data_IF_358906134547
#
_entry.id   IF_358906134547
#
_cell.length_a   1.000
_cell.length_b   1.000
_cell.length_c   1.000
_cell.angle_alpha   90.00
_cell.angle_beta   90.00
_cell.angle_gamma   90.00
#
_symmetry.space_group_name_H-M   'P 1'
#
loop_
_entity.id
_entity.type
_entity.pdbx_description
1 polymer ?
#
# COMPACT_ATOMS: atom_id res chain seq x y z
N UNK A 1 -28.98 -21.36 25.32
CA UNK A 1 -28.47 -20.93 24.00
C UNK A 1 -27.26 -21.16 23.86
N UNK A 2 -26.16 -21.71 23.37
CA UNK A 2 -24.45 -22.10 23.79
C UNK A 2 -23.93 -20.81 23.16
N UNK A 3 -23.02 -20.62 23.98
CA UNK A 3 -22.73 -19.33 23.59
C UNK A 3 -21.67 -19.48 22.56
N UNK A 4 -20.90 -19.10 21.73
CA UNK A 4 -20.07 -19.15 20.98
C UNK A 4 -18.41 -18.33 21.72
N UNK A 5 -17.58 -19.25 21.59
CA UNK A 5 -16.23 -18.94 22.99
C UNK A 5 -15.36 -17.67 21.75
N UNK A 6 -15.31 -16.76 22.26
CA UNK A 6 -13.88 -15.79 21.35
C UNK A 6 -12.77 -16.22 20.91
N UNK A 7 -12.91 -17.16 20.97
CA UNK A 7 -11.32 -17.98 21.36
C UNK A 7 -11.76 -19.65 20.55
N UNK A 8 -12.81 -19.63 19.85
CA UNK A 8 -13.34 -20.56 19.08
C UNK A 8 -12.65 -21.07 18.01
N UNK A 9 -12.06 -21.99 17.52
CA UNK A 9 -10.93 -22.87 16.78
C UNK A 9 -11.43 -24.19 16.56
N UNK A 10 -11.16 -24.62 15.19
CA UNK A 10 -11.55 -26.41 14.99
C UNK A 10 -10.32 -26.31 13.99
N UNK A 11 -9.75 -27.95 14.22
CA UNK A 11 -8.93 -28.44 13.26
C UNK A 11 -9.53 -29.49 12.61
N UNK A 12 -9.16 -29.93 11.21
CA UNK A 12 -9.67 -30.91 10.80
C UNK A 12 -8.45 -30.89 9.28
N UNK A 13 -8.57 -32.49 8.43
CA UNK A 13 -7.32 -32.78 7.47
C UNK A 13 -8.39 -33.08 6.32
N UNK A 14 -7.50 -31.98 5.48
CA UNK A 14 -8.27 -32.57 4.05
C UNK A 14 -7.22 -32.62 2.90
N UNK A 15 -6.74 -34.12 2.56
CA UNK A 15 -5.99 -34.80 1.56
C UNK A 15 -4.74 -34.55 2.00
N UNK A 16 -4.42 -35.17 3.68
CA UNK A 16 -3.16 -35.07 4.34
C UNK A 16 -2.70 -33.61 5.10
N UNK A 17 -3.94 -32.65 4.76
CA UNK A 17 -3.08 -31.25 4.80
C UNK A 17 -3.73 -30.85 5.89
N UNK A 18 -3.10 -30.35 7.49
CA UNK A 18 -3.86 -29.98 8.33
C UNK A 18 -4.57 -28.35 7.84
N UNK A 19 -5.92 -28.52 8.62
CA UNK A 19 -6.18 -27.09 7.96
C UNK A 19 -7.18 -26.49 9.79
N UNK A 20 -6.75 -25.24 9.94
CA UNK A 20 -7.22 -24.51 11.08
C UNK A 20 -8.47 -24.10 11.26
N UNK A 21 -9.40 -23.67 11.51
CA UNK A 21 -10.81 -22.63 11.32
C UNK A 21 -10.44 -22.02 12.42
N UNK A 22 -10.59 -20.92 12.61
CA UNK A 22 -10.74 -20.00 13.86
C UNK A 22 -11.74 -18.73 13.58
N UNK A 23 -12.47 -18.26 14.44
CA UNK A 23 -13.58 -17.29 14.29
C UNK A 23 -12.80 -15.87 14.11
N UNK A 24 -12.76 -15.15 13.09
CA UNK A 24 -11.79 -13.28 12.79
C UNK A 24 -12.62 -12.75 14.33
N UNK A 25 -10.91 -11.81 14.35
CA UNK A 25 -11.76 -11.20 15.48
C UNK A 25 -12.67 -9.80 15.27
N UNK A 26 -12.80 -9.82 13.76
CA UNK A 26 -13.78 -8.94 13.20
C UNK A 26 -15.06 -8.79 13.47
N UNK A 27 -15.76 -10.51 13.77
CA UNK A 27 -16.96 -10.79 14.09
C UNK A 27 -17.38 -10.41 15.66
N UNK A 28 -16.21 -9.97 16.53
CA UNK A 28 -16.48 -9.66 17.94
C UNK A 28 -16.17 -7.97 17.63
N UNK A 29 -15.47 -7.69 17.50
CA UNK A 29 -15.63 -6.14 16.99
C UNK A 29 -17.09 -5.49 16.38
N UNK A 30 -17.57 -6.20 15.26
CA UNK A 30 -18.84 -5.67 14.95
C UNK A 30 -19.22 -6.84 14.50
N UNK A 31 -20.54 -6.77 15.88
CA UNK A 31 -20.95 -7.97 16.14
C UNK A 31 -22.80 -7.66 15.19
N UNK A 32 -23.29 -6.81 15.14
CA UNK A 32 -23.96 -6.62 13.86
C UNK A 32 -23.63 -6.91 12.40
N UNK A 33 -22.10 -7.01 11.99
CA UNK A 33 -21.93 -7.50 11.25
C UNK A 33 -22.12 -8.93 10.72
N UNK A 34 -21.55 -9.82 9.49
CA UNK A 34 -21.96 -11.00 8.95
C UNK A 34 -20.49 -11.20 9.60
N UNK A 35 -20.79 -12.87 10.39
CA UNK A 35 -19.85 -13.76 11.07
C UNK A 35 -18.50 -14.24 9.70
N UNK A 36 -18.08 -14.44 9.98
CA UNK A 36 -16.59 -14.23 9.63
C UNK A 36 -15.65 -15.18 10.11
N UNK A 37 -15.29 -16.61 9.85
CA UNK A 37 -13.89 -17.05 9.53
C UNK A 37 -12.83 -17.47 8.85
N UNK A 38 -11.62 -17.58 9.46
CA UNK A 38 -10.19 -17.82 8.79
C UNK A 38 -9.94 -19.23 8.78
N UNK A 39 -9.78 -19.37 7.69
CA UNK A 39 -9.29 -20.70 7.32
C UNK A 39 -7.74 -20.85 6.92
N UNK A 40 -6.74 -21.31 8.18
CA UNK A 40 -5.45 -21.61 8.16
C UNK A 40 -4.80 -23.15 7.07
N UNK A 41 -4.00 -23.44 6.10
CA UNK A 41 -3.53 -24.27 5.89
C UNK A 41 -2.12 -24.47 5.81
N UNK A 42 -2.05 -25.28 7.18
CA UNK A 42 -0.58 -25.38 7.55
C UNK A 42 -0.22 -23.98 7.90
N UNK A 43 1.42 -24.61 8.42
CA UNK A 43 2.02 -23.68 8.25
C UNK A 43 2.67 -22.94 7.36
N UNK A 44 2.13 -21.64 6.57
CA UNK A 44 2.49 -20.87 5.34
C UNK A 44 2.20 -21.14 4.37
N UNK A 45 1.05 -21.51 4.10
CA UNK A 45 0.39 -22.06 2.87
C UNK A 45 -0.84 -20.84 2.82
N UNK A 46 -1.15 -19.75 3.84
CA UNK A 46 -2.16 -18.96 4.02
C UNK A 46 -3.06 -18.99 4.55
N UNK A 47 -3.80 -18.02 4.73
CA UNK A 47 -5.21 -17.53 5.37
C UNK A 47 -6.70 -17.19 4.41
N UNK A 48 -7.62 -18.15 4.13
CA UNK A 48 -8.86 -17.60 3.36
C UNK A 48 -10.12 -17.07 4.80
N UNK A 49 -10.39 -16.06 4.20
CA UNK A 49 -11.70 -15.51 5.01
C UNK A 49 -12.81 -15.72 4.38
N UNK A 50 -13.58 -16.43 5.29
CA UNK A 50 -14.99 -17.02 4.26
C UNK A 50 -15.72 -15.82 5.40
N UNK A 51 -17.24 -15.24 4.81
CA UNK A 51 -18.06 -14.66 5.30
C UNK A 51 -19.66 -15.29 5.33
N UNK A 52 -20.01 -15.70 5.88
CA UNK A 52 -21.55 -16.35 6.54
C UNK A 52 -22.58 -15.45 5.86
N UNK A 53 -23.47 -15.19 5.21
CA UNK A 53 -24.64 -14.30 4.88
C UNK A 53 -24.96 -14.01 6.76
N UNK A 54 -25.43 -14.31 7.39
CA UNK A 54 -26.08 -13.78 8.99
C UNK A 54 -25.21 -13.35 10.02
N UNK A 55 -25.88 -12.16 10.24
CA UNK A 55 -25.44 -11.80 11.51
C UNK A 55 -24.60 -12.09 12.27
N UNK A 56 -23.59 -11.93 13.14
CA UNK A 56 -22.86 -12.57 14.03
C UNK A 56 -23.79 -12.59 15.16
N UNK A 57 -24.32 -11.66 15.78
CA UNK A 57 -24.94 -11.79 16.89
C UNK A 57 -26.56 -13.09 16.81
N UNK A 58 -26.91 -13.08 15.57
CA UNK A 58 -27.49 -13.94 15.32
C UNK A 58 -27.35 -15.67 15.19
N UNK A 59 -26.14 -15.72 15.16
CA UNK A 59 -25.30 -17.24 14.51
C UNK A 59 -25.22 -18.13 16.38
N UNK A 60 -25.41 -19.01 15.88
CA UNK A 60 -25.20 -19.99 16.66
C UNK A 60 -23.68 -21.19 16.75
N UNK A 61 -23.18 -22.27 17.29
CA UNK A 61 -22.58 -23.04 16.61
C UNK A 61 -22.88 -23.82 16.05
N UNK A 62 -23.99 -24.14 14.79
CA UNK A 62 -24.73 -24.91 14.05
C UNK A 62 -24.26 -24.21 13.34
N UNK A 63 -23.88 -22.90 13.10
CA UNK A 63 -23.71 -21.85 12.00
C UNK A 63 -22.55 -21.88 12.04
N UNK A 64 -21.75 -22.38 13.02
CA UNK A 64 -19.73 -22.15 12.67
C UNK A 64 -19.65 -23.80 11.90
N UNK A 65 -20.04 -24.64 12.32
CA UNK A 65 -20.29 -26.00 11.88
C UNK A 65 -20.76 -26.32 10.42
N UNK A 66 -21.55 -25.41 10.38
CA UNK A 66 -21.94 -25.47 8.51
C UNK A 66 -21.08 -24.37 7.70
N UNK A 67 -20.43 -23.99 8.21
CA UNK A 67 -19.37 -23.19 7.41
C UNK A 67 -17.78 -23.92 7.37
N UNK A 68 -17.91 -24.43 8.71
CA UNK A 68 -16.66 -25.23 8.22
C UNK A 68 -17.09 -26.77 7.56
N UNK A 69 -17.85 -26.98 7.31
CA UNK A 69 -18.69 -28.51 6.61
C UNK A 69 -18.31 -27.66 5.14
N UNK A 70 -18.84 -26.37 4.90
CA UNK A 70 -18.90 -25.85 3.44
C UNK A 70 -17.60 -25.91 2.78
N UNK A 71 -16.51 -25.42 3.84
CA UNK A 71 -15.09 -25.19 3.43
C UNK A 71 -14.45 -26.57 3.41
N UNK A 72 -14.84 -27.44 4.18
CA UNK A 72 -14.07 -28.47 4.06
C UNK A 72 -14.80 -29.25 2.47
N UNK A 73 -16.06 -29.34 2.04
CA UNK A 73 -16.36 -29.70 1.02
C UNK A 73 -15.96 -28.97 -0.45
N UNK A 74 -15.75 -27.88 -0.34
CA UNK A 74 -14.51 -26.93 -1.14
C UNK A 74 -13.38 -27.41 -1.53
N UNK A 75 -12.41 -27.24 -0.60
CA UNK A 75 -10.93 -28.06 -0.19
C UNK A 75 -11.13 -29.60 -0.95
N UNK A 76 -12.05 -30.45 -0.67
CA UNK A 76 -12.20 -31.67 -1.11
C UNK A 76 -12.37 -31.63 -2.43
N UNK A 77 -13.04 -30.68 -2.82
CA UNK A 77 -13.50 -30.79 -4.62
C UNK A 77 -12.49 -29.85 -5.63
N UNK A 78 -11.09 -30.20 -5.07
CA UNK A 78 -10.16 -29.57 -5.69
C UNK A 78 -9.89 -27.96 -5.13
N UNK A 79 -10.45 -27.92 -4.03
CA UNK A 79 -10.12 -26.31 -3.56
C UNK A 79 -9.25 -25.60 -3.72
N UNK A 80 -7.80 -26.31 -3.74
CA UNK A 80 -6.66 -26.09 -3.45
C UNK A 80 -5.87 -26.34 -5.03
N UNK A 81 -4.96 -25.45 -5.23
CA UNK A 81 -4.47 -25.26 -6.59
C UNK A 81 -2.86 -24.77 -6.37
N UNK A 82 -1.87 -25.54 -7.17
CA UNK A 82 -0.05 -25.27 -7.49
C UNK A 82 -0.26 -23.49 -7.33
N UNK A 83 0.32 -22.60 -6.63
CA UNK A 83 0.63 -21.00 -7.27
C UNK A 83 1.47 -21.04 -8.28
N UNK A 84 0.94 -19.92 -9.29
CA UNK A 84 1.67 -20.37 -10.38
C UNK A 84 2.90 -19.75 -10.75
N UNK A 85 3.36 -18.75 -9.49
CA UNK A 85 4.56 -18.28 -9.35
C UNK A 85 5.73 -19.05 -8.32
N UNK A 86 5.67 -20.04 -7.60
CA UNK A 86 6.64 -20.47 -6.68
C UNK A 86 5.40 -22.23 -6.33
N UNK A 87 4.59 -22.55 -6.81
CA UNK A 87 4.22 -23.47 -6.91
C UNK A 87 3.84 -24.37 -5.84
N UNK A 88 3.77 -23.71 -4.60
CA UNK A 88 2.83 -23.80 -3.40
C UNK A 88 1.77 -23.84 -3.19
N UNK A 89 1.32 -24.86 -2.43
CA UNK A 89 -0.39 -24.87 -2.45
C UNK A 89 -0.57 -23.45 -2.10
N UNK A 90 -2.10 -23.59 -2.77
CA UNK A 90 -2.73 -22.20 -2.42
C UNK A 90 -4.27 -22.23 -3.18
N UNK A 91 -5.23 -21.44 -2.06
CA UNK A 91 -6.65 -21.39 -2.17
C UNK A 91 -7.01 -21.54 -4.14
N UNK A 92 -7.71 -22.37 -4.43
CA UNK A 92 -8.47 -22.36 -6.25
C UNK A 92 -9.87 -21.21 -6.14
N UNK A 93 -9.33 -19.90 -6.85
CA UNK A 93 -10.27 -19.04 -7.10
C UNK A 93 -11.66 -19.32 -7.40
N UNK A 94 -11.78 -20.47 -8.35
CA UNK A 94 -12.78 -20.86 -9.35
C UNK A 94 -13.92 -21.63 -8.13
N UNK A 95 -13.05 -22.42 -7.07
CA UNK A 95 -13.85 -22.72 -6.02
C UNK A 95 -14.15 -22.25 -4.54
N UNK A 96 -13.28 -20.83 -4.45
CA UNK A 96 -13.19 -20.00 -3.51
C UNK A 96 -13.27 -18.64 -4.22
N UNK A 97 -14.35 -18.21 -4.99
CA UNK A 97 -14.27 -16.62 -5.42
C UNK A 97 -14.53 -16.06 -4.63
N UNK A 98 -14.17 -15.29 -3.73
CA UNK A 98 -14.11 -14.48 -2.72
C UNK A 98 -12.77 -14.50 -2.32
N UNK A 99 -12.08 -15.26 -2.70
CA UNK A 99 -10.36 -15.23 -2.38
C UNK A 99 -9.82 -13.95 -3.63
N UNK A 100 -9.13 -13.33 -2.99
CA UNK A 100 -8.91 -12.21 -3.90
C UNK A 100 -7.46 -12.16 -4.59
N UNK A 101 -6.89 -13.41 -4.68
CA UNK A 101 -5.49 -14.25 -4.58
C UNK A 101 -5.27 -14.26 -6.19
N UNK A 102 -6.14 -14.47 -6.94
CA UNK A 102 -6.20 -15.02 -8.32
C UNK A 102 -5.47 -15.96 -8.43
N UNK A 103 -5.83 -17.00 -7.41
CA UNK A 103 -4.25 -18.13 -7.21
C UNK A 103 -3.34 -18.03 -7.14
N UNK A 104 -3.00 -16.67 -5.68
CA UNK A 104 -1.19 -16.74 -5.81
C UNK A 104 -1.10 -17.46 -3.99
N UNK A 105 -0.53 -18.09 -3.68
CA UNK A 105 -0.04 -18.32 -2.22
C UNK A 105 0.05 -16.69 -1.38
N UNK A 106 0.01 -16.82 -0.11
CA UNK A 106 0.11 -15.60 0.54
C UNK A 106 1.57 -15.14 -0.01
N UNK A 107 2.36 -15.57 0.53
CA UNK A 107 3.71 -14.96 0.26
C UNK A 107 4.01 -14.78 -1.41
N UNK A 108 3.69 -15.21 -2.36
CA UNK A 108 3.63 -14.18 -3.66
C UNK A 108 2.78 -13.43 -3.55
N UNK A 109 1.54 -13.47 -3.23
CA UNK A 109 0.71 -12.13 -2.89
C UNK A 109 0.77 -10.76 -2.51
N UNK A 110 1.14 -11.44 -1.43
CA UNK A 110 1.75 -9.94 -0.08
C UNK A 110 3.21 -9.38 -1.05
N UNK A 111 3.89 -10.28 -1.90
CA UNK A 111 5.12 -10.04 -2.59
C UNK A 111 4.92 -8.43 -3.51
N UNK A 112 3.34 -9.06 -3.95
CA UNK A 112 3.06 -8.00 -5.17
C UNK A 112 2.76 -6.96 -4.38
N UNK A 113 1.88 -7.02 -3.91
CA UNK A 113 1.16 -5.95 -2.98
C UNK A 113 2.20 -5.10 -2.67
N UNK A 114 3.11 -5.50 -1.47
CA UNK A 114 4.36 -4.77 -0.85
C UNK A 114 4.79 -3.96 -2.18
N UNK A 115 5.43 -4.50 -2.84
CA UNK A 115 6.31 -4.27 -4.49
C UNK A 115 5.25 -2.57 -4.88
N UNK A 116 3.97 -2.93 -5.11
CA UNK A 116 2.69 -2.35 -5.21
C UNK A 116 2.95 -0.68 -3.88
N UNK A 117 2.65 -1.54 -2.73
CA UNK A 117 2.41 -0.28 -1.64
C UNK A 117 3.55 0.46 -1.63
N UNK A 118 4.87 -0.03 -1.79
CA UNK A 118 6.46 0.46 -1.75
C UNK A 118 6.54 1.92 -3.00
N UNK A 119 5.46 1.63 -4.36
CA UNK A 119 5.71 2.13 -5.19
C UNK A 119 4.98 3.36 -4.85
N UNK A 120 3.55 3.39 -4.01
CA UNK A 120 2.39 4.42 -3.93
C UNK A 120 2.77 5.15 -2.64
N UNK A 121 3.41 4.25 -1.76
CA UNK A 121 4.52 5.50 -0.76
C UNK A 121 5.70 6.55 -0.82
N UNK A 122 6.22 5.91 -1.77
CA UNK A 122 7.54 6.61 -2.20
C UNK A 122 6.65 8.00 -3.61
N UNK A 123 5.99 7.33 -3.94
CA UNK A 123 5.32 8.57 -5.29
C UNK A 123 4.78 9.69 -3.90
N UNK A 124 3.72 9.10 -2.88
CA UNK A 124 3.10 10.03 -2.20
C UNK A 124 4.11 10.64 -1.04
N UNK A 125 5.30 10.55 -0.76
CA UNK A 125 6.41 10.77 -0.38
C UNK A 125 6.94 12.33 -1.40
N UNK A 126 6.98 12.05 -2.46
CA UNK A 126 7.51 12.89 -3.57
C UNK A 126 6.95 14.13 -3.64
N UNK A 127 5.01 13.46 -4.05
CA UNK A 127 4.30 14.71 -3.99
C UNK A 127 4.32 15.44 -2.52
N UNK A 128 4.46 15.16 -1.14
CA UNK A 128 4.45 15.78 -0.07
C UNK A 128 5.35 16.67 -0.19
N UNK A 129 6.77 16.03 -0.86
CA UNK A 129 7.82 16.70 -0.81
C UNK A 129 8.20 18.14 -1.54
N UNK A 130 7.54 17.96 -2.85
CA UNK A 130 7.42 18.86 -3.88
C UNK A 130 5.98 20.22 -3.51
N UNK A 131 5.12 19.27 -2.55
CA UNK A 131 4.35 20.35 -1.66
C UNK A 131 4.71 21.34 -0.57
N UNK A 132 5.95 20.77 -0.03
CA UNK A 132 6.47 21.30 0.87
C UNK A 132 7.71 22.10 0.48
N UNK A 133 8.46 21.59 -0.67
CA UNK A 133 9.06 22.79 -1.58
C UNK A 133 8.52 24.05 -1.53
N UNK A 134 7.11 24.00 -2.95
CA UNK A 134 5.68 25.13 -2.29
C UNK A 134 6.04 25.97 -1.42
N UNK A 135 5.71 25.37 -0.51
CA UNK A 135 4.95 25.79 0.81
C UNK A 135 6.77 26.58 1.46
N UNK A 136 8.11 26.04 1.45
CA UNK A 136 8.75 26.92 1.55
C UNK A 136 9.21 28.01 0.96
N UNK A 137 9.19 27.79 -0.38
CA UNK A 137 9.38 28.99 -1.21
C UNK A 137 8.61 30.13 -0.80
N UNK A 138 7.12 30.23 -0.30
CA UNK A 138 5.96 30.98 0.13
C UNK A 138 6.38 31.46 1.47
N UNK A 139 7.92 30.59 1.90
CA UNK A 139 8.22 31.65 3.56
C UNK A 139 7.71 30.76 4.45
N UNK A 140 7.22 29.50 4.40
CA UNK A 140 6.46 28.30 5.43
C UNK A 140 7.77 27.74 5.99
N UNK A 141 7.94 26.81 7.35
CA UNK A 141 9.03 27.11 7.49
C UNK A 141 8.94 25.43 8.74
N UNK A 142 7.64 25.13 8.93
CA UNK A 142 6.85 23.93 9.30
C UNK A 142 5.23 23.14 8.71
N UNK A 143 5.30 21.78 8.83
CA UNK A 143 4.49 21.45 8.64
C UNK A 143 3.67 20.76 9.63
N UNK A 144 2.60 20.93 9.95
CA UNK A 144 1.61 20.20 10.79
C UNK A 144 0.68 19.10 10.37
N UNK A 145 1.15 17.59 10.30
CA UNK A 145 0.37 16.57 10.04
C UNK A 145 -0.33 16.10 11.25
N UNK A 146 -1.64 16.30 11.57
CA UNK A 146 -2.76 15.72 12.40
C UNK A 146 -3.89 14.44 11.95
N UNK A 147 -4.04 13.83 12.80
CA UNK A 147 -4.91 13.18 12.29
C UNK A 147 -6.37 13.65 13.57
N UNK A 148 -7.34 14.04 12.77
CA UNK A 148 -8.72 14.43 12.96
C UNK A 148 -9.64 12.99 13.60
N UNK A 149 -10.03 12.47 14.90
CA UNK A 149 -10.93 11.28 15.29
C UNK A 149 -11.92 12.16 15.46
N UNK A 150 -12.61 12.20 14.77
CA UNK A 150 -14.34 12.36 15.25
C UNK A 150 -15.11 11.70 16.20
N UNK A 151 -16.26 12.22 16.72
CA UNK A 151 -17.25 11.14 17.52
C UNK A 151 -17.61 10.35 16.74
N UNK A 152 -17.75 10.70 15.38
CA UNK A 152 -18.90 10.55 14.22
C UNK A 152 -18.07 10.77 12.92
N UNK A 153 -18.28 10.02 11.83
CA UNK A 153 -17.40 9.57 10.78
C UNK A 153 -16.54 9.45 10.71
N UNK A 154 -15.66 10.09 9.27
CA UNK A 154 -14.74 9.39 8.78
C UNK A 154 -13.42 9.92 9.70
N UNK A 155 -12.22 9.11 9.85
CA UNK A 155 -11.07 9.91 10.39
C UNK A 155 -10.78 10.42 9.04
N UNK A 156 -9.97 12.04 9.43
CA UNK A 156 -9.28 12.53 8.22
C UNK A 156 -7.95 13.31 8.67
N UNK A 157 -6.82 13.04 7.86
CA UNK A 157 -5.73 14.34 7.96
C UNK A 157 -6.02 15.71 8.08
N UNK A 158 -5.55 16.40 8.81
CA UNK A 158 -5.08 17.74 8.99
C UNK A 158 -4.23 18.33 8.88
N UNK A 159 -3.94 18.93 7.15
CA UNK A 159 -2.37 19.32 7.15
C UNK A 159 -2.28 20.95 7.14
N UNK A 160 -1.42 21.24 8.11
CA UNK A 160 -1.42 22.77 7.88
C UNK A 160 0.17 23.20 7.91
N UNK A 161 0.66 24.34 7.12
CA UNK A 161 1.84 25.22 6.93
C UNK A 161 1.41 25.94 7.86
N UNK A 162 3.04 26.23 8.80
CA UNK A 162 3.08 27.47 9.64
C UNK A 162 4.71 27.87 9.39
N UNK A 163 4.43 29.52 9.98
CA UNK A 163 5.76 30.10 9.50
C UNK A 163 6.85 30.23 10.97
N UNK A 164 6.22 29.52 11.89
CA UNK A 164 7.16 28.96 13.04
C UNK A 164 6.86 27.50 13.63
N UNK A 165 7.70 27.39 14.84
CA UNK A 165 7.07 26.09 15.47
C UNK A 165 5.95 26.20 15.97
N UNK A 166 5.13 25.33 16.09
CA UNK A 166 4.05 24.65 16.99
C UNK A 166 4.03 24.29 18.50
N UNK A 167 3.46 24.65 19.71
CA UNK A 167 3.66 23.60 20.98
C UNK A 167 2.61 22.51 20.52
N UNK A 168 2.72 22.14 21.64
CA UNK A 168 2.17 20.93 22.05
C UNK A 168 0.81 21.20 22.70
N UNK A 169 0.56 22.35 22.92
CA UNK A 169 -0.63 22.80 23.57
C UNK A 169 -1.03 23.57 22.26
N UNK A 170 -0.89 24.50 21.44
CA UNK A 170 -1.38 24.55 20.73
C UNK A 170 -1.49 23.70 19.46
N UNK A 171 -1.24 22.64 18.93
CA UNK A 171 -1.42 21.09 17.75
C UNK A 171 -2.71 20.83 19.10
N UNK A 172 -2.59 20.66 19.92
CA UNK A 172 -3.71 19.89 20.85
C UNK A 172 -4.70 20.94 20.83
N UNK A 173 -4.95 21.98 21.00
CA UNK A 173 -6.16 22.98 20.37
C UNK A 173 -6.50 23.37 18.86
N UNK A 174 -5.54 22.54 18.20
CA UNK A 174 -5.85 22.85 16.90
C UNK A 174 -7.06 21.81 16.57
N UNK A 175 -6.18 20.21 17.07
CA UNK A 175 -6.84 19.54 16.67
C UNK A 175 -8.70 19.09 17.43
N UNK A 176 -8.46 19.84 18.49
CA UNK A 176 -9.66 20.05 19.28
C UNK A 176 -10.78 20.74 18.53
N UNK A 177 -10.66 22.20 18.21
CA UNK A 177 -11.16 23.10 17.02
C UNK A 177 -11.54 22.23 15.91
N UNK A 178 -10.73 20.79 15.30
CA UNK A 178 -11.50 20.17 14.22
C UNK A 178 -12.55 18.73 14.65
N UNK A 179 -12.74 19.09 16.00
CA UNK A 179 -13.74 18.09 16.37
C UNK A 179 -12.89 16.62 16.70
N UNK A 180 -12.04 16.79 17.12
CA UNK A 180 -10.90 15.50 17.24
C UNK A 180 -10.82 15.19 18.77
N UNK A 181 -11.72 14.08 19.30
CA UNK A 181 -11.36 13.33 20.69
C UNK A 181 -10.36 12.56 20.85
N UNK A 182 -9.15 13.07 20.41
CA UNK A 182 -7.57 12.10 20.40
C UNK A 182 -6.88 13.50 19.74
N UNK A 183 -6.03 14.11 20.80
CA UNK A 183 -5.71 15.40 20.52
C UNK A 183 -3.68 15.67 20.90
N UNK A 184 -3.83 14.02 20.00
CA UNK A 184 -2.06 13.46 20.52
C UNK A 184 -1.47 12.93 18.98
N UNK A 185 -2.83 12.85 18.37
CA UNK A 185 -2.16 12.60 17.19
C UNK A 185 -1.53 13.31 16.28
N UNK A 186 -0.62 13.39 16.43
CA UNK A 186 -0.06 14.45 15.19
C UNK A 186 1.44 14.28 14.78
N UNK A 187 2.20 15.07 13.91
CA UNK A 187 3.82 15.27 13.64
C UNK A 187 3.55 16.74 13.60
N UNK A 188 4.60 17.47 14.39
CA UNK A 188 5.12 18.52 13.35
C UNK A 188 6.76 18.57 12.94
N UNK A 189 6.90 18.66 11.82
CA UNK A 189 8.29 18.75 10.87
C UNK A 189 8.46 19.61 10.49
N UNK A 190 10.16 19.91 10.20
CA UNK A 190 10.39 21.34 9.76
C UNK A 190 10.15 21.08 7.88
N UNK A 191 10.19 21.93 7.08
CA UNK A 191 10.07 22.01 5.52
C UNK A 191 11.60 21.94 5.34
N UNK A 192 11.60 21.09 4.17
CA UNK A 192 13.25 21.67 3.60
C UNK A 192 13.04 22.49 3.26
N UNK A 193 14.37 22.83 3.21
CA UNK A 193 14.83 24.83 2.45
C UNK A 193 14.37 24.85 1.15
N UNK A 194 14.11 26.25 0.92
CA UNK A 194 13.60 26.40 -0.33
C UNK A 194 14.89 26.00 -1.34
N UNK A 195 14.70 25.19 -2.91
CA UNK A 195 15.72 25.17 -3.56
C UNK A 195 16.17 26.32 -4.30
N UNK A 196 17.22 26.74 -4.33
CA UNK A 196 17.88 27.10 -5.53
C UNK A 196 17.37 26.54 -6.98
N UNK A 197 17.42 27.33 -8.29
CA UNK A 197 17.89 26.64 -9.28
C UNK A 197 18.72 25.92 -9.51
N UNK A 198 19.86 26.15 -8.89
CA UNK A 198 21.24 25.15 -9.62
C UNK A 198 20.57 23.61 -8.66
N UNK A 199 20.41 23.61 -7.11
CA UNK A 199 20.06 22.55 -6.96
C UNK A 199 18.48 21.63 -7.45
N UNK A 200 17.69 22.57 -7.69
CA UNK A 200 16.84 22.30 -8.39
C UNK A 200 16.64 21.41 -9.51
N UNK A 201 17.80 22.04 -10.98
CA UNK A 201 18.09 21.78 -11.74
C UNK A 201 18.95 20.18 -11.46
N UNK A 202 19.75 20.38 -10.40
CA UNK A 202 20.86 19.29 -9.79
C UNK A 202 20.00 17.41 -10.00
N UNK A 203 18.73 18.29 -9.01
CA UNK A 203 18.11 17.55 -8.43
C UNK A 203 16.89 16.42 -9.48
N UNK A 204 16.62 17.41 -10.61
CA UNK A 204 16.06 17.15 -11.60
C UNK A 204 17.10 15.99 -12.47
N UNK A 205 17.92 16.79 -12.88
CA UNK A 205 18.89 15.54 -13.64
C UNK A 205 18.91 14.38 -12.95
N UNK A 206 19.25 14.50 -11.74
CA UNK A 206 19.88 12.98 -11.01
C UNK A 206 18.78 12.22 -11.69
N UNK A 207 17.25 12.36 -11.15
CA UNK A 207 16.18 11.81 -11.31
C UNK A 207 15.95 11.28 -12.88
N UNK A 208 15.87 12.18 -13.92
CA UNK A 208 16.63 12.08 -15.14
C UNK A 208 16.85 10.40 -15.35
N UNK A 209 18.38 10.47 -14.71
CA UNK A 209 19.54 9.65 -14.66
C UNK A 209 18.81 8.45 -14.41
N UNK A 210 18.12 8.54 -12.85
CA UNK A 210 17.69 7.33 -12.30
C UNK A 210 17.06 6.38 -13.13
N UNK A 211 15.96 7.27 -13.76
CA UNK A 211 15.24 6.89 -14.82
C UNK A 211 15.67 6.03 -15.88
N UNK A 212 16.56 6.86 -16.30
CA UNK A 212 16.94 6.08 -17.40
C UNK A 212 17.83 4.71 -17.23
N UNK A 213 18.68 4.81 -16.22
CA UNK A 213 19.01 3.59 -15.56
C UNK A 213 18.16 2.54 -15.14
N UNK A 214 17.24 3.07 -14.33
CA UNK A 214 16.11 1.61 -14.03
C UNK A 214 15.39 1.41 -15.72
N UNK A 215 15.16 2.05 -16.38
CA UNK A 215 14.38 1.61 -18.15
C UNK A 215 15.97 0.61 -18.98
N UNK A 216 16.93 0.86 -18.70
CA UNK A 216 18.11 0.09 -19.24
C UNK A 216 18.21 -1.09 -18.30
N UNK A 217 17.95 -1.36 -17.18
CA UNK A 217 17.81 -2.19 -16.47
C UNK A 217 16.73 -3.15 -16.66
N UNK A 218 15.72 -2.87 -16.55
CA UNK A 218 14.38 -3.63 -17.39
C UNK A 218 14.13 -3.79 -18.84
N UNK A 219 14.72 -3.27 -19.54
CA UNK A 219 15.24 -3.77 -20.78
C UNK A 219 16.59 -4.40 -20.90
N UNK A 220 17.28 -4.79 -20.29
CA UNK A 220 18.23 -5.95 -20.31
C UNK A 220 17.40 -7.12 -19.70
N UNK A 221 16.39 -7.30 -19.22
CA UNK A 221 15.39 -8.31 -19.52
C UNK A 221 15.00 -8.98 -20.99
N UNK A 222 15.43 -8.43 -21.75
CA UNK A 222 14.98 -8.47 -23.48
C UNK A 222 13.46 -8.66 -24.37
N UNK A 223 13.10 -8.25 -25.19
CA UNK A 223 12.18 -8.16 -25.27
C UNK A 223 11.05 -9.67 -25.93
N UNK A 224 11.99 -10.27 -26.07
CA UNK A 224 11.34 -11.79 -26.60
C UNK A 224 11.74 -13.10 -25.46
N UNK A 225 10.58 -13.65 -25.24
CA UNK A 225 10.07 -14.84 -24.40
C UNK A 225 11.01 -15.14 -23.76
N UNK A 226 10.90 -15.54 -22.30
CA UNK A 226 9.62 -16.56 -22.06
C UNK A 226 8.82 -16.15 -20.91
N UNK A 227 7.46 -16.91 -20.63
CA UNK A 227 6.81 -16.16 -19.80
C UNK A 227 7.39 -16.50 -17.71
N UNK A 228 8.45 -17.54 -18.21
CA UNK A 228 9.65 -17.70 -16.91
C UNK A 228 10.31 -16.41 -16.20
N UNK A 229 10.56 -15.46 -17.06
CA UNK A 229 11.57 -14.64 -17.17
C UNK A 229 11.07 -13.24 -16.37
N UNK A 230 9.62 -13.32 -17.30
CA UNK A 230 8.70 -12.18 -17.26
C UNK A 230 7.85 -12.75 -15.47
N UNK A 231 8.16 -13.67 -14.93
CA UNK A 231 7.95 -13.99 -13.49
C UNK A 231 9.16 -14.37 -12.22
N UNK A 232 10.24 -13.83 -12.94
CA UNK A 232 11.22 -13.90 -11.94
C UNK A 232 11.52 -12.85 -11.25
N UNK A 233 11.74 -13.23 -9.70
CA UNK A 233 11.64 -11.67 -8.81
C UNK A 233 12.55 -10.62 -9.06
N UNK A 234 13.77 -10.99 -9.88
CA UNK A 234 14.54 -9.95 -10.33
C UNK A 234 14.12 -9.05 -11.48
N UNK A 235 13.25 -9.35 -12.52
CA UNK A 235 12.68 -8.71 -13.34
C UNK A 235 11.26 -7.52 -12.96
N UNK A 236 10.70 -8.38 -11.84
CA UNK A 236 9.63 -7.46 -10.86
C UNK A 236 10.34 -6.27 -10.42
N UNK A 237 11.38 -6.40 -9.61
CA UNK A 237 12.44 -5.42 -8.92
C UNK A 237 12.29 -4.65 -9.77
N UNK A 238 13.27 -4.95 -10.77
CA UNK A 238 13.86 -4.19 -11.66
C UNK A 238 12.51 -2.96 -12.74
N UNK A 239 10.96 -4.10 -12.63
CA UNK A 239 9.89 -3.06 -13.23
C UNK A 239 9.48 -1.93 -12.16
N UNK A 240 9.45 -2.54 -10.54
CA UNK A 240 9.02 -1.91 -9.77
C UNK A 240 9.92 -0.53 -9.48
N UNK A 241 11.11 -1.10 -9.64
CA UNK A 241 12.10 0.89 -9.86
C UNK A 241 12.43 1.36 -10.90
N UNK A 242 12.05 0.62 -12.10
CA UNK A 242 11.24 1.79 -13.01
C UNK A 242 10.20 2.69 -13.11
N UNK A 243 9.22 2.05 -12.88
CA UNK A 243 7.78 2.63 -12.37
C UNK A 243 8.16 3.45 -11.60
N UNK A 244 8.49 3.71 -10.39
CA UNK A 244 8.79 4.44 -9.38
C UNK A 244 9.66 5.92 -9.32
N UNK A 245 10.96 5.30 -10.32
CA UNK A 245 11.40 6.21 -10.89
C UNK A 245 11.03 6.99 -11.91
N UNK A 246 10.36 6.57 -12.82
CA UNK A 246 9.60 7.37 -13.88
C UNK A 246 7.80 8.36 -13.19
N UNK A 247 7.80 7.98 -12.12
CA UNK A 247 6.70 8.69 -11.32
C UNK A 247 7.42 9.72 -10.46
N UNK A 248 8.51 9.59 -9.56
CA UNK A 248 9.59 10.44 -9.21
C UNK A 248 9.96 11.53 -10.05
N UNK A 249 10.60 11.00 -11.20
CA UNK A 249 11.14 12.25 -12.66
C UNK A 249 9.39 12.95 -13.14
N UNK A 250 8.50 12.38 -12.68
CA UNK A 250 7.16 13.24 -13.44
C UNK A 250 6.85 14.33 -12.66
N UNK A 251 6.70 13.85 -11.25
CA UNK A 251 6.28 14.77 -10.22
C UNK A 251 7.07 15.94 -10.03
N UNK A 252 8.54 15.55 -9.67
CA UNK A 252 9.58 16.97 -9.82
C UNK A 252 9.44 17.49 -11.02
N UNK A 253 9.80 16.73 -12.02
CA UNK A 253 9.98 17.68 -13.26
C UNK A 253 9.13 18.77 -13.37
N UNK A 254 7.61 18.21 -13.50
CA UNK A 254 6.72 19.09 -13.45
C UNK A 254 6.85 20.28 -12.59
N UNK A 255 6.75 20.06 -11.12
CA UNK A 255 7.26 21.16 -10.44
C UNK A 255 8.45 22.13 -11.04
N UNK A 256 9.95 21.13 -11.06
CA UNK A 256 10.74 22.16 -11.26
C UNK A 256 10.50 23.26 -12.51
N UNK A 257 9.99 22.34 -13.68
CA UNK A 257 9.58 22.97 -15.44
C UNK A 257 8.72 24.14 -14.92
N UNK A 258 7.55 24.29 -14.20
CA UNK A 258 7.14 25.22 -13.98
C UNK A 258 7.36 26.20 -12.32
N UNK A 259 8.25 25.82 -11.53
CA UNK A 259 8.80 26.95 -10.66
C UNK A 259 9.51 27.99 -11.55
N UNK A 260 10.92 27.14 -12.11
CA UNK A 260 12.26 27.76 -12.82
C UNK A 260 12.29 28.36 -14.10
N UNK A 261 10.65 27.90 -14.42
CA UNK A 261 10.27 28.67 -16.60
C UNK A 261 11.26 29.71 -16.78
N UNK A 262 11.45 30.94 -16.14
CA UNK A 262 12.31 31.84 -16.96
C UNK A 262 13.77 31.89 -16.85
N UNK A 263 14.69 30.98 -15.74
CA UNK A 263 15.49 30.53 -15.69
C UNK A 263 16.05 29.47 -16.23
N UNK A 264 15.34 28.29 -16.78
CA UNK A 264 15.13 27.16 -17.64
C UNK A 264 15.33 27.99 -19.28
N UNK A 265 14.58 29.02 -19.43
CA UNK A 265 14.17 29.75 -20.73
C UNK A 265 15.93 30.79 -20.83
N UNK A 266 16.17 31.23 -19.68
CA UNK A 266 17.31 31.76 -19.83
C UNK A 266 18.67 31.02 -19.98
N UNK A 267 18.33 29.81 -19.53
CA UNK A 267 19.84 28.29 -19.94
C UNK A 267 19.55 28.14 -21.17
N UNK A 268 17.97 27.87 -21.91
CA UNK A 268 18.20 27.64 -23.36
C UNK A 268 19.03 28.83 -24.41
N UNK A 269 18.56 30.00 -24.05
CA UNK A 269 19.10 31.02 -24.99
C UNK A 269 20.50 31.04 -24.96
N UNK A 270 21.15 31.13 -23.41
CA UNK A 270 23.18 30.81 -23.43
C UNK A 270 23.46 29.67 -23.69
N UNK A 271 22.72 28.48 -24.37
CA UNK A 271 23.81 27.38 -24.66
C UNK A 271 24.20 27.63 -25.90
N UNK A 272 25.16 27.34 -25.77
CA UNK A 272 26.20 27.50 -27.23
C UNK A 272 25.93 26.69 -28.39
N UNK A 273 24.85 27.00 -28.94
CA UNK A 273 24.73 26.82 -30.79
C UNK A 273 25.94 25.67 -31.19
N UNK A 274 25.76 24.43 -31.02
CA UNK A 274 26.77 23.41 -31.18
C UNK A 274 26.78 23.67 -33.21
N UNK A 275 28.06 24.44 -33.16
CA UNK A 275 28.36 24.37 -34.53
C UNK A 275 28.29 23.22 -35.34
N UNK A 276 27.18 23.45 -36.36
CA UNK A 276 26.78 21.49 -37.29
C UNK A 276 28.04 21.29 -37.70
N UNK A 277 29.00 20.56 -37.11
CA UNK A 277 29.82 20.25 -38.42
C UNK A 277 29.56 18.84 -38.78
#
# INVERSE_FOLDING_TARGET
>A
MSTISRNWEMGFEVEGLAVRARLSPMSWAHPDEKLQMEFELGPGLGTELQVYQKPFTGCSLLDLQLLVETVHRRLSAGGLVPCPECGTLTWNRAVFPSSTRDARCEHCWMGDWRATWAGYTDAALVEQFVDDLAMARKGFTHCFDGWVHPSRGPKRLLRVFLRGEMSDADAAALLKQQGCKVCNDYRVRVLPPSLSFADAKATADFLDAEAGAAAALLASFGKRRVDSERASPDYWAARAAFELAVVKRRIYGRWYARTFKVQRQMERLLRPVKAQG
#
